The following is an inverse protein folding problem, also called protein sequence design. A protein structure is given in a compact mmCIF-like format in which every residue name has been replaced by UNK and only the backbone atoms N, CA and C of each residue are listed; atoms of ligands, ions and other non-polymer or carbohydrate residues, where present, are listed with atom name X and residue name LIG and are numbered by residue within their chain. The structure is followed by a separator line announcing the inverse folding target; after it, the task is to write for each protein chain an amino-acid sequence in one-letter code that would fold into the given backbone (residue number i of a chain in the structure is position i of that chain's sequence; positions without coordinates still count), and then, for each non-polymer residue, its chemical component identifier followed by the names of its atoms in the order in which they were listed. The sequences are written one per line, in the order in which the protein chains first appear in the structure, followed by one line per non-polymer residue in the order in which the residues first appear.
data_IF_374392041829
#
_entry.id   IF_374392041829
#
_cell.length_a   1.000
_cell.length_b   1.000
_cell.length_c   1.000
_cell.angle_alpha   90.00
_cell.angle_beta   90.00
_cell.angle_gamma   90.00
#
_symmetry.space_group_name_H-M   'P 1'
#
loop_
_entity.id
_entity.type
_entity.pdbx_description
1 polymer ?
#
# COMPACT_ATOMS: atom_id res chain seq x y z
N UNK A 1 -19.89 -19.93 -42.00
CA UNK A 1 -20.28 -18.98 -41.52
C UNK A 1 -20.19 -18.65 -39.99
N UNK A 2 -19.34 -19.51 -38.86
CA UNK A 2 -18.72 -19.88 -38.01
C UNK A 2 -17.47 -18.88 -37.60
N UNK A 3 -16.75 -19.09 -38.47
CA UNK A 3 -15.20 -18.52 -37.77
C UNK A 3 -15.38 -17.25 -37.75
N UNK A 4 -16.14 -16.31 -38.97
CA UNK A 4 -16.30 -14.55 -38.71
C UNK A 4 -16.90 -13.99 -37.24
N UNK A 5 -17.77 -15.04 -36.67
CA UNK A 5 -18.18 -14.90 -35.49
C UNK A 5 -17.17 -14.60 -33.66
N UNK A 6 -16.54 -15.62 -34.26
CA UNK A 6 -15.11 -15.83 -33.20
C UNK A 6 -14.57 -14.65 -33.24
N UNK A 7 -13.68 -14.34 -33.95
CA UNK A 7 -12.89 -13.09 -34.17
C UNK A 7 -13.65 -11.50 -33.72
N UNK A 8 -14.91 -11.55 -34.25
CA UNK A 8 -15.76 -10.38 -33.88
C UNK A 8 -15.75 -10.34 -32.32
N UNK A 9 -15.98 -11.62 -31.78
CA UNK A 9 -16.08 -11.35 -29.92
C UNK A 9 -15.04 -10.95 -29.51
N UNK A 10 -13.65 -11.84 -30.06
CA UNK A 10 -12.04 -11.85 -29.35
C UNK A 10 -12.01 -10.18 -29.61
N UNK A 11 -12.00 -9.34 -31.12
CA UNK A 11 -11.86 -8.27 -31.17
C UNK A 11 -12.60 -6.72 -30.39
N UNK A 12 -14.20 -7.40 -29.85
CA UNK A 12 -15.18 -6.98 -28.52
C UNK A 12 -14.31 -6.82 -27.09
N UNK A 13 -14.12 -8.02 -27.13
CA UNK A 13 -13.19 -8.79 -25.54
C UNK A 13 -11.66 -8.00 -25.33
N UNK A 14 -10.71 -7.75 -26.46
CA UNK A 14 -9.84 -6.52 -26.50
C UNK A 14 -9.75 -5.77 -26.22
N UNK A 15 -10.70 -4.60 -26.60
CA UNK A 15 -11.46 -3.27 -27.02
C UNK A 15 -11.36 -3.10 -25.61
N UNK A 16 -12.48 -3.67 -25.17
CA UNK A 16 -13.18 -3.51 -23.55
C UNK A 16 -11.49 -4.06 -22.62
N UNK A 17 -10.88 -4.44 -22.59
CA UNK A 17 -9.57 -4.45 -21.60
C UNK A 17 -8.81 -3.68 -21.59
N UNK A 18 -8.68 -2.68 -23.23
CA UNK A 18 -8.02 -2.10 -23.40
C UNK A 18 -8.56 -0.31 -22.89
N UNK A 19 -10.09 -0.61 -22.62
CA UNK A 19 -10.31 0.57 -22.45
C UNK A 19 -10.70 0.47 -20.12
N UNK A 20 -10.10 -0.06 -19.92
CA UNK A 20 -10.50 -0.46 -18.72
C UNK A 20 -8.63 0.09 -17.60
N UNK A 21 -7.34 -0.61 -18.77
CA UNK A 21 -6.31 -0.26 -17.73
C UNK A 21 -6.17 1.43 -17.89
N UNK A 22 -6.70 1.87 -18.96
CA UNK A 22 -6.55 3.50 -19.60
C UNK A 22 -6.84 4.16 -18.88
N UNK A 23 -8.20 3.85 -18.19
CA UNK A 23 -8.78 4.64 -16.80
C UNK A 23 -8.17 4.46 -15.29
N UNK A 24 -7.86 3.06 -14.94
CA UNK A 24 -6.97 3.32 -13.87
C UNK A 24 -6.14 4.06 -13.66
N UNK A 25 -4.69 4.18 -15.20
CA UNK A 25 -3.53 4.99 -15.02
C UNK A 25 -4.28 6.63 -14.59
N UNK A 26 -5.48 6.90 -15.81
CA UNK A 26 -5.86 8.20 -15.20
C UNK A 26 -5.89 8.86 -13.74
N UNK A 27 -6.74 7.44 -13.16
CA UNK A 27 -7.25 7.97 -12.09
C UNK A 27 -5.99 8.25 -10.81
N UNK A 28 -5.01 6.86 -11.03
CA UNK A 28 -3.51 6.70 -10.40
C UNK A 28 -2.96 8.47 -10.66
N UNK A 29 -2.80 8.27 -11.56
CA UNK A 29 -1.99 9.90 -11.55
C UNK A 29 -2.90 10.97 -11.10
N UNK A 30 -4.10 10.90 -11.42
CA UNK A 30 -4.72 11.80 -10.71
C UNK A 30 -4.74 12.26 -9.30
N UNK A 31 -4.50 11.52 -8.30
CA UNK A 31 -4.82 10.93 -7.00
C UNK A 31 -3.15 11.27 -6.46
N UNK A 32 -2.15 11.30 -7.34
CA UNK A 32 -0.78 11.73 -7.71
C UNK A 32 -1.08 13.02 -7.49
N UNK A 33 -1.01 13.95 -8.41
CA UNK A 33 -1.53 15.11 -8.09
C UNK A 33 -2.38 15.95 -7.34
N UNK A 34 -3.06 15.35 -6.54
CA UNK A 34 -3.86 15.88 -5.64
C UNK A 34 -3.74 15.70 -4.19
N UNK A 35 -2.53 14.69 -4.04
CA UNK A 35 -1.53 14.36 -2.93
C UNK A 35 -0.86 14.88 -2.79
N UNK A 36 0.09 15.23 -3.45
CA UNK A 36 1.11 15.94 -3.83
C UNK A 36 0.74 17.82 -3.05
N UNK A 37 -0.48 18.02 -4.08
CA UNK A 37 -0.83 19.08 -3.97
C UNK A 37 -1.68 19.67 -2.19
N UNK A 38 -1.50 18.52 -1.66
CA UNK A 38 -1.75 18.42 0.03
C UNK A 38 -3.93 18.17 -0.26
N UNK A 39 -4.64 18.12 -1.19
CA UNK A 39 -5.95 17.76 -1.28
C UNK A 39 -6.33 16.18 -0.95
N UNK A 40 -6.25 15.82 0.19
CA UNK A 40 -6.09 14.53 0.53
C UNK A 40 -7.87 13.61 0.28
N UNK A 41 -8.71 14.60 0.46
CA UNK A 41 -10.07 14.00 0.17
C UNK A 41 -10.19 13.85 -1.44
N UNK A 42 -9.39 14.44 -2.28
CA UNK A 42 -9.97 14.91 -3.50
C UNK A 42 -8.62 13.36 -4.11
N UNK A 43 -7.71 13.21 -2.96
CA UNK A 43 -6.77 12.20 -3.59
C UNK A 43 -7.14 10.78 -3.09
N UNK A 44 -7.77 10.71 -1.90
CA UNK A 44 -8.73 9.84 -1.84
C UNK A 44 -9.51 9.25 -2.41
N UNK A 45 -10.57 9.93 -2.83
CA UNK A 45 -11.41 9.78 -3.81
C UNK A 45 -10.61 9.32 -5.52
N UNK A 46 -10.10 9.74 -5.88
CA UNK A 46 -9.12 8.93 -7.01
C UNK A 46 -8.55 7.96 -6.54
N UNK A 47 -7.60 7.60 -5.65
CA UNK A 47 -7.08 6.23 -5.47
C UNK A 47 -8.38 5.23 -5.01
N UNK A 48 -9.45 5.51 -4.81
CA UNK A 48 -10.40 4.46 -4.22
C UNK A 48 -10.92 4.14 -5.30
N UNK A 49 -11.07 5.32 -6.64
CA UNK A 49 -11.84 5.01 -8.31
C UNK A 49 -10.84 3.80 -8.70
N UNK A 50 -9.28 4.32 -8.72
CA UNK A 50 -8.28 3.59 -9.38
C UNK A 50 -8.22 2.28 -8.78
N UNK A 51 -8.96 2.03 -7.73
CA UNK A 51 -8.55 0.48 -6.59
C UNK A 51 -10.38 -0.43 -7.74
N UNK A 52 -11.43 0.46 -7.84
CA UNK A 52 -12.44 -0.13 -8.48
C UNK A 52 -12.17 -0.76 -9.61
N UNK A 53 -11.21 0.03 -10.61
CA UNK A 53 -10.67 -0.92 -11.88
C UNK A 53 -9.38 -1.49 -11.79
N UNK A 54 -8.83 -1.27 -10.73
CA UNK A 54 -7.33 -2.10 -10.87
C UNK A 54 -7.18 -2.60 -9.43
N UNK A 55 -8.12 -3.68 -8.50
CA UNK A 55 -7.99 -4.08 -7.44
C UNK A 55 -6.77 -4.44 -6.85
N UNK A 56 -5.59 -4.97 -7.81
CA UNK A 56 -4.41 -5.06 -7.85
C UNK A 56 -3.30 -3.79 -7.67
N UNK A 57 -3.39 -3.06 -8.04
CA UNK A 57 -2.99 -1.57 -7.36
C UNK A 57 -2.32 -1.73 -6.14
N UNK A 58 -1.45 -2.38 -6.00
CA UNK A 58 -0.59 -2.11 -4.33
C UNK A 58 -0.52 -0.56 -3.50
N UNK A 59 0.07 0.20 -4.63
CA UNK A 59 0.17 1.52 -4.59
C UNK A 59 -0.61 2.44 -4.35
N UNK A 60 -1.97 2.51 -5.10
CA UNK A 60 -3.82 3.24 -4.48
C UNK A 60 -3.25 2.95 -2.75
N UNK A 61 -3.63 1.34 -2.45
CA UNK A 61 -3.78 0.91 -0.86
C UNK A 61 -2.25 1.71 -0.32
N UNK A 62 -1.59 1.81 -0.36
CA UNK A 62 -0.35 2.81 -0.11
C UNK A 62 -0.73 4.03 0.31
N UNK A 63 -1.08 4.92 -0.75
CA UNK A 63 -1.43 5.90 -0.55
C UNK A 63 -2.44 6.58 -0.39
N UNK A 64 -3.66 5.64 0.08
CA UNK A 64 -4.55 5.66 1.24
C UNK A 64 -4.56 5.69 2.85
N UNK A 65 -3.05 4.56 2.42
CA UNK A 65 -2.59 4.60 4.14
C UNK A 65 -2.06 5.42 4.53
N UNK A 66 -1.49 6.20 3.72
CA UNK A 66 -0.53 7.62 3.64
C UNK A 66 -1.41 8.81 4.36
N UNK A 67 -3.19 8.99 3.75
CA UNK A 67 -3.61 10.08 3.91
C UNK A 67 -3.96 9.35 5.28
N UNK A 68 -4.43 8.12 5.44
CA UNK A 68 -5.20 8.14 6.50
C UNK A 68 -4.15 8.31 7.94
N UNK A 69 -2.80 7.55 7.93
CA UNK A 69 -2.39 8.20 8.73
C UNK A 69 -1.90 9.90 8.83
N UNK A 70 -1.94 11.06 7.87
CA UNK A 70 -2.47 12.25 8.04
C UNK A 70 -3.54 12.64 9.16
N UNK A 71 -4.32 11.47 8.58
CA UNK A 71 -5.90 11.71 9.16
C UNK A 71 -6.21 11.24 10.54
N UNK A 72 -4.54 10.62 10.82
CA UNK A 72 -4.42 10.26 12.33
C UNK A 72 -6.28 8.83 12.34
N UNK A 73 -6.32 8.28 11.50
CA UNK A 73 -6.93 7.23 11.10
C UNK A 73 -6.30 5.94 11.48
N UNK A 74 -5.95 5.57 12.14
CA UNK A 74 -5.02 4.45 12.51
C UNK A 74 -5.24 2.72 12.13
N UNK A 75 -6.71 2.95 12.45
CA UNK A 75 -7.66 1.69 12.22
C UNK A 75 -7.45 1.89 10.58
N UNK A 76 -7.87 2.73 9.50
CA UNK A 76 -7.80 2.40 8.08
C UNK A 76 -6.46 2.45 7.40
N UNK A 77 -5.64 2.84 7.89
CA UNK A 77 -4.43 3.31 7.42
C UNK A 77 -3.43 1.62 7.77
N UNK A 78 -3.91 1.02 8.73
CA UNK A 78 -3.21 -0.48 9.61
C UNK A 78 -3.87 -1.64 7.90
N UNK A 79 -5.33 -1.47 8.10
CA UNK A 79 -5.90 -2.19 6.93
C UNK A 79 -5.46 -2.11 5.18
N UNK A 80 -5.02 -0.53 5.15
CA UNK A 80 -4.53 -0.43 3.83
C UNK A 80 -3.24 -0.78 3.41
N UNK A 81 -2.38 -0.58 4.67
CA UNK A 81 -0.87 -0.85 4.61
C UNK A 81 -1.01 -2.82 4.37
N UNK A 82 -2.10 -3.12 5.10
CA UNK A 82 -2.09 -4.83 5.44
C UNK A 82 -2.73 -5.69 3.64
N UNK A 83 -3.54 -4.69 3.22
CA UNK A 83 -4.16 -5.17 1.81
C UNK A 83 -2.42 -4.39 0.93
N UNK A 84 -1.83 -3.41 1.34
CA UNK A 84 -0.21 -3.10 0.20
C UNK A 84 0.35 -4.52 0.58
N UNK A 85 0.54 -4.86 1.56
CA UNK A 85 1.34 -6.07 1.71
C UNK A 85 1.17 -7.42 0.73
N UNK A 86 -0.06 -7.63 1.25
CA UNK A 86 -1.18 -8.62 0.59
C UNK A 86 -1.11 -8.88 -1.00
N UNK A 87 -1.06 -7.75 -1.84
CA UNK A 87 -0.95 -7.51 -3.06
C UNK A 87 0.72 -7.77 -2.94
N UNK A 88 1.55 -6.98 -2.40
CA UNK A 88 2.88 -6.87 -2.63
C UNK A 88 3.41 -6.91 -1.10
N UNK A 89 4.15 -8.12 -0.84
CA UNK A 89 4.47 -8.61 -0.06
C UNK A 89 6.12 -8.02 0.68
N UNK A 90 6.67 -7.48 -0.48
CA UNK A 90 8.25 -6.87 -0.56
C UNK A 90 7.89 -5.59 -0.21
N UNK A 91 6.93 -4.52 -0.38
CA UNK A 91 6.96 -3.25 -0.18
C UNK A 91 7.81 -2.52 1.06
N UNK A 92 8.59 -2.13 1.19
CA UNK A 92 9.89 -1.58 2.06
C UNK A 92 8.68 -0.54 2.89
N UNK A 93 8.16 0.60 2.39
CA UNK A 93 7.46 1.08 3.15
C UNK A 93 6.36 1.17 3.30
N UNK A 94 5.58 0.23 3.50
CA UNK A 94 4.39 -0.05 4.15
C UNK A 94 4.84 -1.50 5.25
N UNK A 95 6.04 -2.06 5.33
CA UNK A 95 6.28 -2.79 6.38
C UNK A 95 6.46 -2.05 7.75
N UNK A 96 7.69 -0.88 7.06
CA UNK A 96 7.73 0.71 7.99
C UNK A 96 6.77 0.92 8.75
N UNK A 97 5.53 1.45 7.90
CA UNK A 97 4.71 2.25 8.39
C UNK A 97 3.99 1.00 9.50
N UNK A 98 3.97 -0.25 8.88
CA UNK A 98 3.14 -1.31 9.91
C UNK A 98 4.25 -1.45 11.32
N UNK A 99 5.42 -1.14 11.06
CA UNK A 99 6.45 -1.40 12.22
C UNK A 99 5.88 -0.20 13.52
N UNK A 100 5.47 0.84 12.79
CA UNK A 100 5.79 2.38 13.36
C UNK A 100 4.34 1.88 14.20
N UNK A 101 3.16 1.30 13.41
CA UNK A 101 2.23 1.56 13.86
C UNK A 101 1.79 0.32 15.15
N UNK A 102 2.55 -1.09 15.06
CA UNK A 102 2.83 -1.88 15.64
C UNK A 102 3.52 -1.53 17.41
N UNK A 103 4.83 -0.38 16.92
CA UNK A 103 5.39 0.13 18.03
C UNK A 103 4.76 1.20 19.18
N UNK A 104 3.97 2.07 18.37
CA UNK A 104 2.78 2.80 18.97
C UNK A 104 1.99 2.23 19.80
N UNK A 105 1.16 0.85 19.40
CA UNK A 105 0.82 -0.31 20.50
C UNK A 105 1.10 -1.24 21.18
N UNK A 106 2.84 -0.76 21.61
CA UNK A 106 3.64 -1.56 22.13
C UNK A 106 3.82 -3.24 21.98
N UNK A 107 3.29 -3.64 20.58
CA UNK A 107 3.45 -4.81 19.69
C UNK A 107 4.95 -5.25 19.38
N UNK A 108 5.37 -5.31 20.92
CA UNK A 108 7.18 -5.38 20.27
C UNK A 108 7.22 -6.47 19.43
N UNK A 109 6.71 -7.87 19.45
CA UNK A 109 7.00 -9.29 18.44
C UNK A 109 6.20 -9.08 17.49
N UNK A 110 5.46 -7.93 16.69
CA UNK A 110 4.81 -7.70 15.92
C UNK A 110 5.92 -6.85 15.12
N UNK A 111 6.61 -5.86 16.02
CA UNK A 111 7.98 -5.15 15.38
C UNK A 111 8.82 -5.92 14.68
N UNK A 112 9.37 -6.80 16.00
CA UNK A 112 10.48 -7.79 15.44
C UNK A 112 9.99 -8.67 14.20
N UNK A 113 8.58 -9.04 14.55
CA UNK A 113 8.69 -9.83 13.19
C UNK A 113 8.77 -9.39 11.52
N UNK A 114 8.03 -8.14 11.93
CA UNK A 114 8.09 -7.18 10.45
C UNK A 114 9.93 -6.63 10.39
N UNK A 115 10.72 -6.67 11.62
CA UNK A 115 11.85 -6.33 11.40
C UNK A 115 12.82 -6.99 10.52
N UNK A 116 12.79 -8.08 11.10
CA UNK A 116 12.94 -9.70 10.11
C UNK A 116 12.65 -9.73 8.99
N UNK A 117 11.43 -9.85 8.67
CA UNK A 117 11.12 -9.81 7.30
C UNK A 117 11.70 -8.28 6.39
N UNK A 118 11.49 -7.13 6.73
CA UNK A 118 12.01 -5.97 6.52
C UNK A 118 13.51 -6.39 5.91
N UNK A 119 14.85 -6.80 6.49
CA UNK A 119 15.86 -7.19 6.75
C UNK A 119 16.53 -8.02 5.32
N UNK A 120 15.38 -9.30 5.06
CA UNK A 120 15.52 -9.71 4.17
C UNK A 120 15.26 -8.96 2.26
N UNK A 121 14.26 -8.08 2.96
CA UNK A 121 14.15 -7.51 1.63
C UNK A 121 14.10 -6.28 0.97
N UNK A 122 14.45 -4.93 1.86
CA UNK A 122 14.67 -4.21 1.84
C UNK A 122 16.09 -3.77 1.03
N UNK A 123 16.07 -2.46 -0.12
CA UNK A 123 16.95 -2.28 -0.90
C UNK A 123 17.33 -1.31 -0.72
N UNK A 124 16.72 0.28 -0.47
CA UNK A 124 16.26 1.45 0.09
C UNK A 124 16.31 2.01 1.15
N UNK A 125 15.37 1.84 1.88
CA UNK A 125 14.77 1.93 3.19
C UNK A 125 15.82 1.33 4.52
N UNK A 126 16.75 0.20 4.33
CA UNK A 126 17.14 -0.47 4.99
C UNK A 126 17.68 0.22 6.43
N UNK A 127 18.52 1.88 6.85
CA UNK A 127 18.68 2.42 7.54
C UNK A 127 17.48 2.77 8.75
N UNK A 128 16.06 2.49 7.94
CA UNK A 128 14.98 3.24 8.84
C UNK A 128 14.33 2.45 9.97
N UNK A 129 14.93 0.71 9.48
CA UNK A 129 14.75 -0.07 10.00
C UNK A 129 15.69 -0.32 11.56
N UNK A 130 17.19 0.53 11.63
CA UNK A 130 18.15 0.93 12.92
C UNK A 130 16.80 1.28 13.60
N UNK A 131 16.20 2.68 13.30
CA UNK A 131 15.89 3.51 14.10
C UNK A 131 14.76 3.76 14.98
N UNK A 132 14.30 2.35 14.41
CA UNK A 132 12.93 1.63 14.91
C UNK A 132 13.33 0.47 15.98
N UNK A 133 14.41 -0.36 15.48
CA UNK A 133 14.85 -0.86 16.16
C UNK A 133 15.51 -0.26 17.78
N UNK A 134 16.37 1.01 17.47
CA UNK A 134 16.88 1.26 18.56
C UNK A 134 15.46 1.94 19.49
N UNK A 135 14.39 2.68 18.83
CA UNK A 135 13.32 3.08 19.72
C UNK A 135 12.56 2.07 20.20
N UNK A 136 12.73 0.67 19.66
CA UNK A 136 12.12 -0.48 20.66
C UNK A 136 12.84 -0.81 21.55
N UNK A 137 14.20 -0.81 21.33
CA UNK A 137 14.99 -1.01 22.75
C UNK A 137 15.20 -0.12 24.21
N UNK A 138 15.01 0.95 23.69
CA UNK A 138 15.00 2.03 24.56
C UNK A 138 13.16 1.91 25.40
N UNK A 139 12.24 1.28 24.87
CA UNK A 139 10.45 1.25 25.49
C UNK A 139 10.64 -0.62 26.19
N UNK A 140 11.26 -1.14 25.04
CA UNK A 140 10.66 -2.31 25.75
C UNK A 140 11.43 -2.94 27.27
N UNK A 141 10.45 -3.31 28.21
CA UNK A 141 10.89 -3.87 29.56
C UNK A 141 11.49 -4.74 29.47
N UNK A 142 13.14 -4.27 30.16
CA UNK A 142 13.88 -5.73 29.64
C UNK A 142 13.38 -6.47 30.96
N UNK A 143 13.12 -7.86 30.65
CA UNK A 143 12.79 -8.81 31.57
C UNK A 143 14.07 -9.11 32.10
N UNK A 144 14.12 -8.88 33.60
CA UNK A 144 14.79 -8.91 34.66
C UNK A 144 14.85 -10.42 34.98
N UNK A 145 15.62 -11.25 34.16
CA UNK A 145 15.34 -12.52 35.05
C UNK A 145 16.39 -12.92 36.13
#
# INVERSE_FOLDING_TARGET
MIKLSNYTLAIFILINIFNITFGSEKFFNKGLEFYKDKKYDEAKFMFERNIVFNPKDSISYLYLAKIYNIEEDQKKEEKNLETTLLIEPNNEEAILMLMKIALEKSNYTKVKDLSNKFTKVCKKLCNENKDILESLSNIEPKNES
#
